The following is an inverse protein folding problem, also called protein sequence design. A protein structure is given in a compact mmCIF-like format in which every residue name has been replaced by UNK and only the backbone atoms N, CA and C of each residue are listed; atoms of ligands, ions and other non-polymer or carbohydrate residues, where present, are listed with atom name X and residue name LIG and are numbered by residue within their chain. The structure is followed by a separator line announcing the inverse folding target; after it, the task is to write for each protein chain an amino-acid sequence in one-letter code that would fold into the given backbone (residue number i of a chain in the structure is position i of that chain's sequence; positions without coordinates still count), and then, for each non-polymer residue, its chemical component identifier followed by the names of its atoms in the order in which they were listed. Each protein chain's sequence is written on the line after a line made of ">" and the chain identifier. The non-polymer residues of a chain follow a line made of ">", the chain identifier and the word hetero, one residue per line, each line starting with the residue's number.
data_IF_691514844890
#
_entry.id   IF_691514844890
#
_cell.length_a   1.000
_cell.length_b   1.000
_cell.length_c   1.000
_cell.angle_alpha   90.00
_cell.angle_beta   90.00
_cell.angle_gamma   90.00
#
_symmetry.space_group_name_H-M   'P 1'
#
loop_
_entity.id
_entity.type
_entity.pdbx_description
1 polymer ?
#
# COMPACT_ATOMS: atom_id res chain seq x y z
N UNK A 1 21.47 5.73 -15.49
CA UNK A 1 20.63 4.98 -14.42
C UNK A 1 19.90 5.13 -13.40
N UNK A 2 19.75 6.66 -13.49
CA UNK A 2 18.41 6.76 -12.73
C UNK A 2 17.04 6.69 -12.73
N UNK A 3 16.57 6.99 -14.26
CA UNK A 3 15.15 6.21 -15.01
C UNK A 3 15.47 5.02 -14.62
N UNK A 4 16.44 4.17 -14.88
CA UNK A 4 16.06 2.53 -14.13
C UNK A 4 15.93 2.52 -12.49
N UNK A 5 16.69 3.21 -11.64
CA UNK A 5 16.73 3.15 -10.51
C UNK A 5 14.66 3.63 -10.33
N UNK A 6 14.46 4.86 -10.19
CA UNK A 6 13.02 4.50 -10.56
C UNK A 6 12.01 4.00 -10.82
N UNK A 7 12.06 3.42 -12.04
CA UNK A 7 11.70 2.18 -12.48
C UNK A 7 11.40 0.94 -11.56
N UNK A 8 12.66 0.60 -10.92
CA UNK A 8 12.77 -0.42 -10.05
C UNK A 8 11.84 -0.25 -8.53
N UNK A 9 12.38 0.88 -8.06
CA UNK A 9 11.43 1.86 -7.00
C UNK A 9 9.97 1.60 -7.12
N UNK A 10 9.56 2.18 -8.80
CA UNK A 10 7.86 1.92 -8.95
C UNK A 10 7.73 0.54 -9.08
N UNK A 11 8.36 -0.42 -9.47
CA UNK A 11 8.02 -1.94 -9.52
C UNK A 11 7.73 -2.63 -8.14
N UNK A 12 8.85 -2.14 -7.44
CA UNK A 12 9.03 -2.24 -5.59
C UNK A 12 7.70 -2.38 -5.03
N UNK A 13 7.06 -0.76 -5.30
CA UNK A 13 6.33 0.00 -4.34
C UNK A 13 4.97 -0.99 -5.18
N UNK A 14 4.47 -1.42 -6.06
CA UNK A 14 3.80 -1.87 -7.06
C UNK A 14 3.32 -3.04 -6.52
N UNK A 15 4.56 -4.29 -6.15
CA UNK A 15 4.50 -4.86 -5.74
C UNK A 15 4.38 -4.85 -4.13
N UNK A 16 4.37 -4.29 -3.44
CA UNK A 16 4.02 -3.99 -1.94
C UNK A 16 2.33 -3.59 -2.19
N UNK A 17 1.93 -2.71 -3.12
CA UNK A 17 0.79 -2.43 -3.08
C UNK A 17 -0.28 -3.37 -3.12
N UNK A 18 -0.29 -4.18 -3.87
CA UNK A 18 -0.56 -5.69 -4.48
C UNK A 18 -0.80 -6.62 -3.52
N UNK A 19 0.19 -6.61 -2.49
CA UNK A 19 0.34 -7.38 -1.17
C UNK A 19 -0.59 -6.96 -0.35
N UNK A 20 -0.51 -5.78 0.23
CA UNK A 20 -1.30 -4.87 1.13
C UNK A 20 -2.70 -5.21 0.89
N UNK A 21 -3.09 -5.06 -0.41
CA UNK A 21 -4.47 -5.60 -1.00
C UNK A 21 -4.92 -6.53 -0.80
N UNK A 22 -4.32 -7.95 -0.97
CA UNK A 22 -3.91 -9.75 -0.87
C UNK A 22 -4.25 -9.11 1.27
N UNK A 23 -3.59 -8.47 1.67
CA UNK A 23 -4.02 -8.49 3.21
C UNK A 23 -5.34 -8.58 3.65
N UNK A 24 -5.35 -7.52 2.89
CA UNK A 24 -7.05 -6.69 3.59
C UNK A 24 -8.12 -7.60 2.98
N UNK A 25 -8.29 -8.33 1.78
CA UNK A 25 -9.20 -8.95 1.61
C UNK A 25 -9.28 -10.58 2.45
N UNK A 26 -7.79 -11.06 3.16
CA UNK A 26 -7.73 -11.89 3.62
C UNK A 26 -8.13 -11.88 5.17
N UNK A 27 -7.98 -10.37 5.12
CA UNK A 27 -8.35 -9.63 7.08
C UNK A 27 -9.67 -10.39 7.28
N UNK A 28 -9.79 -11.08 8.53
CA UNK A 28 -11.09 -11.26 9.04
C UNK A 28 -11.68 -10.38 9.95
N UNK A 29 -12.12 -9.40 9.06
CA UNK A 29 -12.79 -8.12 9.92
C UNK A 29 -14.44 -7.92 8.84
N UNK A 30 -15.06 -6.98 9.48
CA UNK A 30 -16.31 -6.50 9.27
C UNK A 30 -16.07 -5.76 7.74
N UNK A 31 -16.96 -5.94 6.87
CA UNK A 31 -17.20 -5.64 5.79
C UNK A 31 -16.62 -4.10 5.02
N UNK A 32 -17.45 -3.28 6.55
CA UNK A 32 -17.39 -1.82 6.76
C UNK A 32 -15.91 -1.47 7.02
N UNK A 33 -15.19 -2.62 7.74
CA UNK A 33 -13.76 -2.16 7.92
C UNK A 33 -12.69 -2.70 7.10
N UNK A 34 -13.03 -3.77 5.78
CA UNK A 34 -11.93 -3.55 4.54
C UNK A 34 -12.06 -2.79 3.41
N UNK A 35 -13.77 -2.16 3.72
CA UNK A 35 -14.15 -0.92 2.70
C UNK A 35 -13.29 0.42 2.99
N UNK A 36 -12.58 0.31 4.18
CA UNK A 36 -12.04 1.93 4.76
C UNK A 36 -10.55 1.57 4.54
N UNK A 37 -10.04 0.64 4.82
CA UNK A 37 -8.68 0.00 4.81
C UNK A 37 -8.59 -0.17 2.90
N UNK A 38 -9.14 -0.57 1.80
CA UNK A 38 -9.62 -0.56 1.01
C UNK A 38 -9.07 0.64 0.25
N UNK A 39 -10.34 1.70 0.61
CA UNK A 39 -10.41 3.19 -0.16
C UNK A 39 -9.14 3.94 0.76
N UNK A 40 -8.27 3.54 1.92
CA UNK A 40 -7.11 4.17 2.58
C UNK A 40 -5.68 3.50 1.43
N UNK A 41 -5.94 2.50 1.20
CA UNK A 41 -5.04 1.94 -0.09
C UNK A 41 -4.97 2.53 -1.64
N UNK A 42 -6.19 2.89 -1.87
CA UNK A 42 -6.42 3.42 -3.12
C UNK A 42 -5.47 5.31 -3.17
N UNK A 43 -5.94 5.53 -1.69
CA UNK A 43 -5.32 7.06 -1.89
C UNK A 43 -3.65 6.93 -1.83
N UNK A 44 -3.62 6.07 -0.95
CA UNK A 44 -1.50 5.73 -1.04
C UNK A 44 -1.36 5.47 -2.23
N UNK A 45 -2.12 4.43 -3.31
CA UNK A 45 -2.21 4.15 -4.75
C UNK A 45 -1.72 5.56 -5.42
N UNK A 46 -2.12 6.50 -5.24
CA UNK A 46 -2.70 7.67 -5.65
C UNK A 46 -1.92 8.79 -5.70
N UNK A 47 -1.26 8.62 -4.26
CA UNK A 47 -0.21 9.33 -3.78
C UNK A 47 0.92 9.00 -4.51
N UNK A 48 1.27 7.25 -4.56
CA UNK A 48 2.76 7.33 -5.93
C UNK A 48 2.46 7.44 -6.66
N UNK A 49 1.70 8.35 -7.52
CA UNK A 49 1.99 8.78 -8.82
C UNK A 49 2.86 10.23 -8.82
N UNK A 50 2.82 10.99 -7.58
CA UNK A 50 3.21 12.29 -7.43
C UNK A 50 4.45 12.38 -6.47
N UNK A 51 4.47 11.35 -5.25
CA UNK A 51 5.28 11.26 -4.49
C UNK A 51 5.65 9.82 -4.01
N UNK A 52 6.61 9.06 -4.51
CA UNK A 52 7.14 7.93 -4.68
C UNK A 52 7.53 7.45 -3.07
N UNK A 53 8.26 7.95 -2.49
CA UNK A 53 8.95 8.43 -1.11
C UNK A 53 8.04 8.15 -0.48
N UNK A 54 7.00 9.25 -0.15
CA UNK A 54 5.52 9.53 0.66
C UNK A 54 4.84 8.33 0.48
N UNK A 55 4.36 8.28 -0.49
CA UNK A 55 3.90 6.90 -0.58
C UNK A 55 4.06 5.93 0.00
N UNK A 56 5.63 5.51 -0.01
CA UNK A 56 5.95 4.07 0.58
C UNK A 56 6.08 4.10 2.44
N UNK A 57 6.21 5.08 2.73
CA UNK A 57 6.18 5.80 4.27
C UNK A 57 4.59 5.02 4.75
N UNK A 58 4.01 5.83 4.13
CA UNK A 58 2.49 6.03 4.55
C UNK A 58 1.92 4.24 4.31
N UNK A 59 2.46 3.57 2.90
CA UNK A 59 2.28 2.06 3.25
C UNK A 59 3.10 1.16 4.21
N UNK A 60 4.21 1.43 4.68
CA UNK A 60 4.93 0.97 5.77
C UNK A 60 4.03 1.37 7.09
N UNK A 61 3.32 2.21 7.00
CA UNK A 61 2.55 2.28 8.42
C UNK A 61 1.09 1.66 8.12
N UNK A 62 0.74 1.72 6.99
CA UNK A 62 -0.68 1.27 6.94
C UNK A 62 -0.51 -0.50 6.91
N UNK A 63 0.62 -1.32 6.62
CA UNK A 63 1.11 -2.54 6.76
C UNK A 63 1.37 -2.81 8.30
N UNK A 64 1.71 -2.04 9.01
CA UNK A 64 2.41 -1.66 10.61
C UNK A 64 0.79 -2.17 11.56
N UNK A 65 -0.07 -1.45 10.77
CA UNK A 65 -1.29 -0.90 11.07
C UNK A 65 -1.97 -2.48 11.26
N UNK A 66 -2.04 -2.95 9.84
CA UNK A 66 -3.00 -4.23 9.46
C UNK A 66 -1.86 -5.77 10.60
N UNK A 67 -0.57 -5.55 10.36
CA UNK A 67 -0.35 -6.80 11.36
C UNK A 67 -0.74 -6.64 12.92
N UNK A 68 -0.82 -5.52 13.31
CA UNK A 68 -1.72 -4.86 14.75
C UNK A 68 -2.61 -5.42 14.90
N UNK A 69 -3.36 -5.87 13.75
CA UNK A 69 -4.60 -6.08 13.70
C UNK A 69 -5.01 -7.48 13.63
N UNK A 70 -3.81 -8.60 13.37
CA UNK A 70 -4.03 -9.81 13.18
C UNK A 70 -4.50 -10.69 14.28
#
# INVERSE_FOLDING_TARGET
>A
MERDTDLELFRTLAERLKHAHALVQRLDAPESVRRTLTRRLLAITAAAKRDLGGAARRLDGFLAELEARR
#
